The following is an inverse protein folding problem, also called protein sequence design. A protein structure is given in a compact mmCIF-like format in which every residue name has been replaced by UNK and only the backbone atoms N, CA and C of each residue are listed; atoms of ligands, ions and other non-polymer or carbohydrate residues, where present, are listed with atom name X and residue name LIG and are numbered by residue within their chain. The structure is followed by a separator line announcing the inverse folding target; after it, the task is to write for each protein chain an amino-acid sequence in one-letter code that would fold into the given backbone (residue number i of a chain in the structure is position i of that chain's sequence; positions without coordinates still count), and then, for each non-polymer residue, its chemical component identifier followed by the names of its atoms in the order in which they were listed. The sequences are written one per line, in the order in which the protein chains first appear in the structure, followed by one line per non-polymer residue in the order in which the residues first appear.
data_IF_128489902190
#
_entry.id   IF_128489902190
#
_cell.length_a   1.000
_cell.length_b   1.000
_cell.length_c   1.000
_cell.angle_alpha   90.00
_cell.angle_beta   90.00
_cell.angle_gamma   90.00
#
_symmetry.space_group_name_H-M   'P 1'
#
loop_
_entity.id
_entity.type
_entity.pdbx_description
1 polymer ?
#
# COMPACT_ATOMS: atom_id res chain seq x y z
N UNK A 1 1.05 21.65 24.15
CA UNK A 1 0.34 21.91 25.60
C UNK A 1 -0.39 20.17 25.47
N UNK A 2 0.69 18.47 26.20
CA UNK A 2 0.28 17.95 26.74
C UNK A 2 -0.58 17.70 28.12
N UNK A 3 -1.55 17.48 27.92
CA UNK A 3 -1.80 16.54 28.66
C UNK A 3 -2.26 15.03 27.99
N UNK A 4 -2.65 13.63 28.31
CA UNK A 4 -1.80 13.08 29.79
C UNK A 4 -1.45 11.72 29.21
N UNK A 5 -0.99 10.72 30.62
CA UNK A 5 -0.62 9.58 30.26
C UNK A 5 -1.54 8.86 30.49
N UNK A 6 -1.82 8.07 29.27
CA UNK A 6 -2.79 7.09 29.07
C UNK A 6 -2.26 5.35 29.18
N UNK A 7 -3.13 4.49 30.13
CA UNK A 7 -2.57 3.59 30.76
C UNK A 7 -2.28 2.30 29.71
N UNK A 8 -1.79 1.02 30.27
CA UNK A 8 -1.62 -0.05 29.61
C UNK A 8 -2.21 -0.70 28.33
N UNK A 9 -1.55 -1.45 27.58
CA UNK A 9 -1.86 -2.56 26.59
C UNK A 9 -3.37 -3.14 26.89
N UNK A 10 -4.29 -2.92 26.36
CA UNK A 10 -5.48 -3.66 25.89
C UNK A 10 -5.23 -4.35 24.79
N UNK A 11 -5.10 -5.83 25.22
CA UNK A 11 -5.31 -6.89 24.23
C UNK A 11 -7.24 -7.19 24.43
N UNK A 12 -7.80 -6.98 23.53
CA UNK A 12 -9.07 -6.96 23.45
C UNK A 12 -8.72 -8.75 23.04
N UNK A 13 -8.90 -9.57 24.06
CA UNK A 13 -9.09 -11.15 23.90
C UNK A 13 -10.81 -11.42 23.78
N UNK A 14 -11.09 -12.10 22.64
CA UNK A 14 -12.75 -12.41 22.30
C UNK A 14 -12.68 -13.82 22.76
N UNK A 15 -13.30 -13.51 23.99
CA UNK A 15 -13.29 -14.90 25.02
C UNK A 15 -14.88 -15.51 24.66
N UNK A 16 -15.25 -16.63 23.78
CA UNK A 16 -16.12 -17.14 24.16
C UNK A 16 -16.07 -18.62 23.55
N UNK A 17 -14.98 -19.61 24.82
CA UNK A 17 -15.46 -20.68 24.95
C UNK A 17 -16.31 -21.46 25.63
N UNK A 18 -17.50 -21.78 25.55
CA UNK A 18 -18.72 -22.70 25.63
C UNK A 18 -18.32 -24.11 25.22
N UNK A 19 -18.08 -24.94 26.66
CA UNK A 19 -18.19 -26.55 26.35
C UNK A 19 -19.84 -27.25 26.22
N UNK A 20 -19.87 -27.61 25.23
CA UNK A 20 -20.63 -28.91 25.50
C UNK A 20 -22.62 -29.05 24.80
N UNK A 21 -22.41 -29.50 23.47
CA UNK A 21 -23.70 -30.49 23.71
C UNK A 21 -23.37 -31.34 21.87
N UNK A 22 -23.61 -32.72 22.49
CA UNK A 22 -23.60 -33.51 20.96
C UNK A 22 -24.90 -33.10 20.10
N UNK A 23 -24.67 -32.76 18.84
CA UNK A 23 -25.64 -32.62 17.62
C UNK A 23 -25.18 -32.73 16.59
N UNK A 24 -25.64 -33.91 15.83
CA UNK A 24 -24.76 -33.82 14.16
C UNK A 24 -25.38 -32.63 13.94
N UNK A 25 -24.73 -31.83 12.97
CA UNK A 25 -25.08 -30.69 12.24
C UNK A 25 -24.44 -31.27 11.18
N UNK A 26 -25.11 -31.69 10.11
CA UNK A 26 -25.38 -31.13 8.39
C UNK A 26 -24.03 -30.47 7.95
N UNK A 27 -22.79 -30.80 7.51
CA UNK A 27 -21.98 -30.18 6.61
C UNK A 27 -22.92 -28.89 5.41
N UNK A 28 -22.91 -27.75 6.01
CA UNK A 28 -23.19 -26.63 4.76
C UNK A 28 -22.22 -26.36 4.79
N UNK A 29 -21.58 -25.89 3.59
CA UNK A 29 -20.18 -25.35 3.11
C UNK A 29 -20.52 -23.76 3.37
N UNK A 30 -19.84 -23.10 4.34
CA UNK A 30 -19.53 -21.70 4.58
C UNK A 30 -18.69 -21.36 5.69
N UNK A 31 -17.63 -22.25 6.37
CA UNK A 31 -16.87 -22.27 7.07
C UNK A 31 -15.39 -21.67 6.45
N UNK A 32 -15.25 -19.86 6.37
CA UNK A 32 -14.13 -19.67 6.12
C UNK A 32 -13.85 -19.54 6.92
N UNK A 33 -12.18 -19.93 7.31
CA UNK A 33 -11.72 -20.07 8.93
C UNK A 33 -11.36 -18.60 9.05
N UNK A 34 -11.66 -18.30 10.05
CA UNK A 34 -11.98 -17.11 10.45
C UNK A 34 -10.54 -16.23 10.22
N UNK A 35 -9.85 -15.54 9.93
CA UNK A 35 -8.65 -15.33 9.97
C UNK A 35 -8.65 -14.30 10.88
N UNK A 36 -7.34 -14.67 12.28
CA UNK A 36 -7.70 -14.00 13.69
C UNK A 36 -6.56 -13.15 13.64
N UNK A 37 -6.88 -11.82 13.46
CA UNK A 37 -6.12 -10.88 13.50
C UNK A 37 -5.59 -10.14 14.52
N UNK A 38 -4.25 -10.01 15.04
CA UNK A 38 -4.02 -9.39 16.30
C UNK A 38 -3.94 -7.38 15.87
N UNK A 39 -4.74 -6.83 17.05
CA UNK A 39 -4.65 -5.40 16.64
C UNK A 39 -3.99 -4.63 17.84
N UNK A 40 -2.77 -3.90 17.21
CA UNK A 40 -1.95 -3.10 18.14
C UNK A 40 -2.49 -1.55 17.66
N UNK A 41 -2.73 -0.93 19.01
CA UNK A 41 -2.92 0.74 18.47
C UNK A 41 -1.97 1.40 19.00
N UNK A 42 -0.93 2.30 18.18
CA UNK A 42 0.36 2.79 18.84
C UNK A 42 0.40 3.91 17.23
N UNK A 43 1.46 4.51 18.01
CA UNK A 43 2.54 5.35 16.77
C UNK A 43 3.42 5.15 16.70
N UNK A 44 3.69 5.15 15.24
CA UNK A 44 5.32 4.60 14.48
C UNK A 44 6.63 5.27 15.19
N UNK A 45 5.78 6.56 15.86
CA UNK A 45 6.92 7.57 16.53
C UNK A 45 7.67 7.15 17.82
N UNK A 46 6.96 6.53 18.73
CA UNK A 46 7.13 5.76 19.39
C UNK A 46 7.95 4.06 19.41
N UNK A 47 9.40 4.54 19.35
CA UNK A 47 10.07 3.58 18.65
C UNK A 47 10.01 2.22 20.14
N UNK A 48 9.93 2.04 21.27
CA UNK A 48 9.75 1.32 22.37
C UNK A 48 8.74 0.69 22.36
N UNK A 49 7.66 1.15 22.09
CA UNK A 49 6.39 0.64 21.61
C UNK A 49 6.44 -0.34 20.66
N UNK A 50 6.89 0.12 19.34
CA UNK A 50 7.03 -0.60 18.19
C UNK A 50 8.44 -1.74 18.28
N UNK A 51 9.20 -1.50 18.81
CA UNK A 51 10.23 -2.79 19.27
C UNK A 51 9.70 -3.94 20.23
N UNK A 52 8.99 -3.08 21.05
CA UNK A 52 8.36 -4.16 22.45
C UNK A 52 7.12 -4.81 21.24
N UNK A 53 6.69 -4.53 20.73
CA UNK A 53 5.24 -5.08 19.53
C UNK A 53 6.20 -5.93 18.67
N UNK A 54 7.18 -6.01 18.31
CA UNK A 54 8.12 -6.69 17.51
C UNK A 54 8.49 -7.80 17.80
N UNK A 55 9.46 -7.49 19.26
CA UNK A 55 10.02 -8.32 20.17
C UNK A 55 9.41 -10.05 20.19
N UNK A 56 7.67 -9.26 21.27
CA UNK A 56 6.27 -10.15 21.23
C UNK A 56 6.07 -10.82 20.36
N UNK A 57 5.44 -10.08 18.84
CA UNK A 57 5.12 -10.91 17.86
C UNK A 57 5.94 -12.08 17.46
N UNK A 58 7.38 -11.49 17.23
CA UNK A 58 8.36 -12.35 16.31
C UNK A 58 8.16 -12.61 14.90
N UNK A 59 7.79 -11.41 14.23
CA UNK A 59 7.31 -11.59 12.70
C UNK A 59 8.16 -12.21 11.94
N UNK A 60 7.93 -12.71 10.88
CA UNK A 60 8.91 -13.25 9.51
C UNK A 60 9.03 -12.21 8.46
N UNK A 61 7.79 -11.65 8.57
CA UNK A 61 7.62 -10.46 7.24
C UNK A 61 6.94 -9.43 8.12
N UNK A 62 7.38 -7.84 7.57
CA UNK A 62 7.00 -6.87 8.15
C UNK A 62 6.32 -6.16 6.68
N UNK A 63 5.49 -5.29 6.43
CA UNK A 63 5.12 -4.49 5.92
C UNK A 63 4.85 -3.47 6.41
N UNK A 64 5.56 -2.22 6.04
CA UNK A 64 5.51 -0.59 6.17
C UNK A 64 4.77 0.07 5.53
N UNK A 65 3.25 0.48 6.15
CA UNK A 65 2.29 1.05 5.43
C UNK A 65 1.84 2.17 6.24
N UNK A 66 2.38 2.24 7.17
CA UNK A 66 2.14 3.20 8.21
C UNK A 66 2.95 4.90 7.80
N UNK A 67 2.17 5.87 7.44
CA UNK A 67 2.62 6.89 6.94
C UNK A 67 1.38 8.17 7.14
N UNK A 68 2.50 9.51 7.19
CA UNK A 68 1.00 10.97 6.54
C UNK A 68 0.69 10.97 5.36
N UNK A 69 -0.16 10.02 4.39
CA UNK A 69 -0.55 10.22 2.90
C UNK A 69 -0.80 10.93 2.16
N UNK A 70 -0.89 12.35 2.77
CA UNK A 70 -1.75 13.39 1.91
C UNK A 70 -1.05 14.71 1.96
N UNK A 71 -0.70 15.13 0.80
CA UNK A 71 -0.03 16.11 0.31
C UNK A 71 -0.27 17.28 0.82
N UNK A 72 -1.67 17.54 0.67
CA UNK A 72 -2.15 18.91 1.56
C UNK A 72 -1.84 19.01 2.81
N UNK A 73 -2.17 17.97 3.80
CA UNK A 73 -2.16 18.12 4.85
C UNK A 73 -0.80 17.90 5.05
N UNK A 74 0.62 17.97 4.97
CA UNK A 74 2.02 17.97 4.57
C UNK A 74 2.28 19.47 4.38
N UNK A 75 1.43 20.25 3.79
CA UNK A 75 1.76 21.52 3.60
C UNK A 75 1.34 22.22 4.91
N UNK A 76 0.33 21.95 5.51
CA UNK A 76 -0.40 22.22 7.17
C UNK A 76 1.11 21.69 8.44
N UNK A 77 0.75 20.46 7.85
CA UNK A 77 1.56 19.81 9.58
C UNK A 77 2.90 19.23 8.73
N UNK A 78 3.95 19.90 8.49
CA UNK A 78 5.06 19.35 7.71
C UNK A 78 5.66 18.85 8.43
N UNK A 79 6.15 19.41 9.65
CA UNK A 79 6.91 18.84 10.58
C UNK A 79 6.69 17.66 10.97
N UNK A 80 5.31 17.03 11.28
CA UNK A 80 4.57 15.50 11.98
C UNK A 80 4.78 15.00 10.72
N UNK A 81 4.85 15.49 9.12
CA UNK A 81 4.76 14.69 7.83
C UNK A 81 6.20 13.64 8.28
N UNK A 82 7.36 14.79 8.65
CA UNK A 82 8.46 14.32 8.80
C UNK A 82 8.61 13.36 9.72
N UNK A 83 8.53 13.46 11.30
CA UNK A 83 8.26 12.67 12.33
C UNK A 83 7.73 11.78 11.99
N UNK A 84 6.29 11.11 11.25
CA UNK A 84 5.81 9.91 10.45
C UNK A 84 6.57 9.48 9.91
N UNK A 85 7.00 10.13 8.59
CA UNK A 85 7.26 9.42 7.53
C UNK A 85 9.14 8.64 7.83
N UNK A 86 9.65 9.54 8.11
CA UNK A 86 11.04 9.92 8.13
C UNK A 86 10.73 8.90 9.80
N UNK A 87 11.19 9.59 10.79
CA UNK A 87 11.54 8.95 11.70
C UNK A 87 10.86 7.65 12.12
N UNK A 88 9.25 7.09 11.80
CA UNK A 88 8.99 6.35 12.26
C UNK A 88 9.25 4.79 11.31
N UNK A 89 9.65 5.26 10.11
CA UNK A 89 10.77 4.70 9.01
C UNK A 89 12.07 4.40 10.36
N UNK A 90 12.43 4.95 10.39
CA UNK A 90 14.00 4.79 11.19
C UNK A 90 13.20 3.83 11.93
N UNK A 91 12.60 4.11 13.14
CA UNK A 91 12.51 3.44 14.60
C UNK A 91 11.91 1.82 14.13
N UNK A 92 11.38 1.62 12.55
CA UNK A 92 10.80 0.61 12.13
C UNK A 92 11.87 -0.40 12.37
N UNK A 93 12.74 0.46 11.33
CA UNK A 93 14.15 -0.96 10.65
C UNK A 93 14.83 -1.08 11.80
N UNK A 94 15.24 0.11 12.90
CA UNK A 94 15.61 -0.09 14.02
C UNK A 94 15.35 -1.33 14.51
N UNK A 95 13.81 -1.16 15.26
CA UNK A 95 13.41 -2.41 15.63
C UNK A 95 13.44 -3.49 14.95
N UNK A 96 13.68 -3.62 13.71
CA UNK A 96 14.01 -4.90 13.19
C UNK A 96 15.57 -5.70 13.13
N UNK A 97 15.99 -4.73 13.58
CA UNK A 97 17.90 -4.94 13.67
C UNK A 97 17.90 -5.57 14.82
N UNK A 98 17.01 -5.68 15.63
CA UNK A 98 17.13 -6.49 16.69
C UNK A 98 15.98 -7.32 17.01
N UNK A 99 15.59 -7.78 16.17
CA UNK A 99 13.99 -8.86 15.92
C UNK A 99 14.76 -10.03 14.65
N UNK A 100 15.58 -10.83 15.62
CA UNK A 100 15.70 -11.97 14.76
C UNK A 100 15.04 -12.92 13.57
N UNK A 101 14.09 -12.83 14.02
CA UNK A 101 12.43 -13.76 13.04
C UNK A 101 12.68 -13.12 11.80
N UNK A 102 12.72 -11.71 11.77
CA UNK A 102 12.40 -11.17 10.96
C UNK A 102 13.27 -11.76 9.68
N UNK A 103 12.52 -12.01 8.03
CA UNK A 103 13.30 -12.36 7.06
C UNK A 103 13.22 -11.38 6.13
N UNK A 104 11.74 -10.98 6.10
CA UNK A 104 11.35 -10.14 4.58
C UNK A 104 10.85 -8.44 5.25
N UNK A 105 11.33 -7.39 4.91
CA UNK A 105 10.74 -6.52 5.07
C UNK A 105 10.60 -5.69 3.75
N UNK A 106 9.20 -4.95 3.81
CA UNK A 106 8.43 -4.25 2.58
C UNK A 106 8.51 -2.81 3.24
N UNK A 107 9.51 -1.71 2.97
CA UNK A 107 8.67 -0.49 3.18
C UNK A 107 8.00 0.16 2.16
N UNK A 108 7.05 0.79 1.87
CA UNK A 108 6.15 0.97 1.01
C UNK A 108 6.36 2.63 1.15
N UNK A 109 6.55 3.11 -0.24
CA UNK A 109 7.02 4.57 -0.28
C UNK A 109 5.95 5.07 -0.98
N UNK A 110 5.99 5.61 -2.22
CA UNK A 110 4.97 6.25 -2.75
C UNK A 110 5.42 6.71 -4.82
N UNK A 111 5.03 6.54 -5.22
CA UNK A 111 5.22 7.09 -7.28
C UNK A 111 5.94 8.72 -6.52
N UNK A 112 5.49 9.50 -6.04
CA UNK A 112 5.95 11.05 -5.76
C UNK A 112 7.17 10.74 -5.28
N UNK A 113 8.34 10.20 -4.71
CA UNK A 113 9.53 10.21 -4.78
C UNK A 113 10.57 10.77 -5.28
N UNK A 114 10.03 10.77 -6.87
CA UNK A 114 11.40 11.13 -7.35
C UNK A 114 11.61 12.71 -7.78
N UNK A 115 12.86 13.37 -8.05
CA UNK A 115 12.62 14.68 -8.44
C UNK A 115 11.66 15.44 -9.90
N UNK A 116 10.74 15.26 -10.04
CA UNK A 116 10.04 15.79 -11.12
C UNK A 116 9.93 16.95 -11.54
N UNK A 117 10.25 17.01 -13.31
CA UNK A 117 10.36 18.15 -13.91
C UNK A 117 9.36 18.15 -14.76
N UNK A 118 8.43 17.61 -14.53
CA UNK A 118 6.51 17.76 -14.98
C UNK A 118 6.82 17.48 -16.66
N UNK A 119 8.27 16.23 -17.00
CA UNK A 119 8.39 16.34 -18.20
C UNK A 119 7.37 15.35 -18.84
N UNK A 120 6.81 15.14 -20.08
CA UNK A 120 5.30 14.61 -20.89
C UNK A 120 6.16 13.82 -21.23
N UNK A 121 5.48 12.34 -21.16
CA UNK A 121 6.11 11.03 -21.00
C UNK A 121 6.78 10.56 -21.09
N UNK A 122 7.26 11.08 -19.78
CA UNK A 122 8.62 10.36 -18.75
C UNK A 122 8.11 9.45 -18.25
N UNK A 123 8.80 7.89 -18.01
CA UNK A 123 8.47 7.31 -17.00
C UNK A 123 9.40 6.84 -15.99
N UNK A 124 9.40 7.39 -14.38
CA UNK A 124 10.52 7.11 -13.83
C UNK A 124 11.15 6.17 -13.68
N UNK A 125 12.37 5.35 -14.05
CA UNK A 125 12.80 4.35 -13.91
C UNK A 125 13.98 4.15 -11.71
N UNK A 126 13.80 3.18 -11.58
CA UNK A 126 14.52 3.23 -9.87
C UNK A 126 15.69 3.72 -9.67
N UNK A 127 16.36 3.64 -10.53
CA UNK A 127 17.42 4.70 -10.37
C UNK A 127 17.46 6.07 -10.67
N UNK A 128 16.32 6.65 -11.21
CA UNK A 128 16.77 8.50 -10.93
C UNK A 128 16.48 8.77 -9.94
N UNK A 129 16.50 10.29 -9.71
CA UNK A 129 16.98 11.06 -8.37
C UNK A 129 15.71 11.68 -7.98
N UNK A 130 16.33 11.29 -6.49
CA UNK A 130 15.05 11.10 -5.16
C UNK A 130 15.18 12.56 -5.07
N UNK A 131 14.05 13.49 -4.71
CA UNK A 131 13.99 14.85 -4.23
C UNK A 131 12.62 15.20 -4.13
N UNK A 132 11.14 14.70 -4.19
CA UNK A 132 10.02 14.70 -3.92
C UNK A 132 9.74 16.44 -3.71
N UNK A 133 8.62 17.07 -4.37
CA UNK A 133 8.51 18.50 -4.55
C UNK A 133 8.01 18.66 -2.89
N UNK A 134 6.84 18.47 -2.41
CA UNK A 134 5.98 18.57 -1.11
C UNK A 134 6.93 17.52 -0.19
N UNK A 135 6.31 18.38 1.39
CA UNK A 135 6.52 17.69 2.49
C UNK A 135 6.80 15.99 2.28
N UNK A 136 5.18 15.91 1.94
CA UNK A 136 4.91 14.04 2.13
C UNK A 136 6.21 13.99 1.00
N UNK A 137 6.00 14.21 -0.11
CA UNK A 137 6.52 13.08 -1.08
C UNK A 137 8.19 13.26 -0.95
N UNK A 138 8.80 14.40 -0.61
CA UNK A 138 10.19 14.62 0.03
C UNK A 138 10.27 13.73 1.02
N UNK A 139 9.61 13.62 2.46
CA UNK A 139 9.47 13.03 3.18
C UNK A 139 9.62 11.24 3.37
N UNK A 140 8.77 10.64 1.78
CA UNK A 140 8.98 9.58 1.61
C UNK A 140 10.32 9.07 0.18
N UNK A 141 11.04 10.64 -0.01
CA UNK A 141 12.46 10.43 -0.77
C UNK A 141 13.37 10.45 0.26
N UNK A 142 13.14 10.96 1.83
CA UNK A 142 13.82 10.57 2.94
C UNK A 142 14.05 8.93 2.63
N UNK A 143 12.81 8.47 3.29
CA UNK A 143 12.10 7.35 3.56
C UNK A 143 12.92 6.14 2.83
N UNK A 144 12.97 6.51 1.82
CA UNK A 144 13.76 5.59 0.53
C UNK A 144 15.52 5.77 0.57
N UNK A 145 16.23 6.95 0.64
CA UNK A 145 17.58 7.23 1.72
C UNK A 145 17.65 6.39 2.79
N UNK A 146 16.53 6.54 3.87
CA UNK A 146 17.49 5.51 4.89
C UNK A 146 16.92 4.25 4.51
N UNK A 147 16.35 4.16 4.09
CA UNK A 147 16.17 2.60 4.10
C UNK A 147 16.98 1.64 3.22
N UNK A 148 17.87 2.55 2.27
CA UNK A 148 18.82 2.02 1.59
C UNK A 148 19.79 2.31 2.18
N UNK A 149 20.34 3.08 3.09
CA UNK A 149 21.37 3.18 4.06
C UNK A 149 20.94 1.53 5.24
N UNK A 150 20.01 1.89 5.67
CA UNK A 150 20.01 0.89 6.53
C UNK A 150 20.60 -0.70 6.05
N UNK A 151 19.80 -0.64 5.22
CA UNK A 151 20.16 -2.07 4.49
C UNK A 151 21.46 -2.40 4.15
N UNK A 152 22.24 -1.14 3.55
CA UNK A 152 24.13 -1.37 3.29
C UNK A 152 24.46 -1.49 4.60
N UNK A 153 24.26 -1.24 5.85
CA UNK A 153 24.96 -0.97 7.27
C UNK A 153 24.49 -2.12 7.86
N UNK A 154 23.08 -2.35 7.95
CA UNK A 154 23.10 -3.16 8.91
C UNK A 154 22.30 -4.77 8.15
N UNK A 155 21.52 -4.86 7.07
CA UNK A 155 21.06 -5.74 6.61
C UNK A 155 21.96 -6.22 5.34
N UNK A 156 23.40 -5.91 5.22
CA UNK A 156 23.87 -6.72 4.33
C UNK A 156 25.32 -7.62 4.54
N UNK A 157 25.67 -8.40 4.43
CA UNK A 157 26.73 -8.99 5.00
C UNK A 157 27.91 -8.15 4.90
N UNK A 158 29.52 -7.64 5.86
CA UNK A 158 30.35 -7.10 5.70
C UNK A 158 31.36 -8.16 5.87
N UNK A 159 31.80 -8.64 4.40
CA UNK A 159 33.26 -9.07 4.13
C UNK A 159 33.10 -10.34 4.71
N UNK A 160 32.38 -11.58 4.72
CA UNK A 160 32.41 -12.64 5.61
C UNK A 160 32.76 -12.99 6.67
N UNK A 161 32.91 -11.78 7.79
CA UNK A 161 32.48 -11.79 9.42
C UNK A 161 31.36 -12.76 9.67
N UNK A 162 30.70 -13.43 10.16
CA UNK A 162 29.78 -13.80 10.87
C UNK A 162 29.49 -14.82 11.56
N UNK A 163 28.37 -15.02 12.39
CA UNK A 163 28.75 -16.17 13.16
C UNK A 163 27.71 -17.06 12.01
N UNK A 164 27.96 -18.47 11.82
CA UNK A 164 27.44 -19.00 11.23
C UNK A 164 26.12 -19.59 11.46
N UNK A 165 24.84 -19.01 10.84
CA UNK A 165 23.78 -19.82 10.93
C UNK A 165 22.53 -18.50 11.52
N UNK A 166 22.75 -16.82 11.17
CA UNK A 166 22.09 -15.53 11.54
C UNK A 166 21.37 -15.02 9.99
N UNK A 167 19.65 -15.27 9.71
CA UNK A 167 19.22 -14.89 8.76
C UNK A 167 19.74 -13.24 8.86
N UNK A 168 19.73 -12.78 7.86
CA UNK A 168 19.21 -11.17 7.99
C UNK A 168 17.91 -10.72 6.84
N UNK A 169 17.27 -9.92 7.46
CA UNK A 169 16.35 -9.45 6.75
C UNK A 169 16.59 -8.83 5.42
N UNK A 170 15.71 -9.38 4.62
CA UNK A 170 15.71 -8.92 3.07
C UNK A 170 14.86 -7.80 2.80
N UNK A 171 15.25 -6.87 2.42
CA UNK A 171 14.84 -5.21 2.17
C UNK A 171 14.35 -4.93 1.25
N UNK A 172 13.18 -4.62 1.02
CA UNK A 172 12.92 -3.95 -0.54
C UNK A 172 12.24 -2.78 -0.50
N UNK A 173 11.50 -1.86 -1.24
CA UNK A 173 10.90 -0.80 -1.28
C UNK A 173 9.78 -0.71 -2.35
N UNK A 174 8.82 -0.50 -2.25
CA UNK A 174 7.74 -0.46 -3.09
C UNK A 174 7.20 0.93 -3.50
N UNK A 175 7.91 1.54 -4.65
CA UNK A 175 7.40 2.68 -5.41
C UNK A 175 5.57 2.47 -5.69
N UNK A 176 4.50 2.95 -5.41
CA UNK A 176 3.24 2.80 -6.01
C UNK A 176 2.38 4.25 -6.01
N UNK A 177 1.31 4.60 -6.48
CA UNK A 177 0.52 5.57 -5.89
C UNK A 177 -0.67 5.38 -7.16
N UNK A 178 -1.23 6.55 -6.81
CA UNK A 178 -3.02 6.51 -7.60
C UNK A 178 -3.71 5.68 -7.60
N UNK A 179 -3.76 4.85 -6.21
CA UNK A 179 -4.24 3.88 -5.57
C UNK A 179 -5.84 4.23 -5.62
N UNK A 180 -6.67 3.65 -6.76
CA UNK A 180 -8.54 3.53 -5.82
C UNK A 180 -9.21 2.07 -5.75
N UNK A 181 -10.20 2.23 -4.88
CA UNK A 181 -10.09 0.99 -4.39
C UNK A 181 -11.67 0.98 -3.68
N UNK A 182 -12.38 0.45 -3.01
CA UNK A 182 -13.29 0.79 -2.22
C UNK A 182 -13.16 0.91 -0.87
N UNK A 183 -13.27 1.16 0.28
CA UNK A 183 -13.44 1.39 1.57
C UNK A 183 -12.00 2.87 2.13
N UNK A 184 -11.67 3.41 0.96
CA UNK A 184 -10.87 4.61 1.03
C UNK A 184 -11.82 5.74 1.13
N UNK A 185 -12.22 6.61 2.62
CA UNK A 185 -12.58 7.26 3.25
C UNK A 185 -12.43 9.00 3.20
N UNK A 186 -10.69 8.60 2.64
CA UNK A 186 -10.03 9.89 2.84
C UNK A 186 -10.91 11.24 2.44
N UNK A 187 -10.43 12.48 3.08
CA UNK A 187 -10.48 13.70 1.86
C UNK A 187 -9.61 13.95 1.16
N UNK A 188 -9.76 15.23 0.35
CA UNK A 188 -9.13 15.30 -0.73
C UNK A 188 -8.67 14.20 -2.02
N UNK A 189 -8.97 13.19 -1.97
CA UNK A 189 -9.01 12.08 -3.02
C UNK A 189 -10.03 11.97 -4.05
N UNK A 190 -9.77 11.58 -5.15
CA UNK A 190 -10.71 11.91 -6.23
C UNK A 190 -11.62 11.07 -6.38
N UNK A 191 -11.56 9.52 -5.80
CA UNK A 191 -12.56 9.02 -5.99
C UNK A 191 -13.58 9.23 -5.00
N UNK A 192 -12.97 8.88 -3.36
CA UNK A 192 -13.54 9.17 -2.52
C UNK A 192 -14.60 10.73 -2.47
N UNK A 193 -13.99 11.28 -3.33
CA UNK A 193 -14.64 12.62 -3.44
C UNK A 193 -15.58 12.64 -4.69
N UNK A 194 -15.93 11.88 -5.47
CA UNK A 194 -16.75 11.60 -6.59
C UNK A 194 -17.70 10.49 -6.06
N UNK A 195 -17.69 9.76 -4.89
CA UNK A 195 -18.64 8.92 -4.01
C UNK A 195 -19.51 9.77 -3.03
N UNK A 196 -18.96 10.26 -2.47
CA UNK A 196 -19.32 11.37 -1.42
C UNK A 196 -20.32 12.48 -2.30
N UNK A 197 -19.89 13.23 -3.40
CA UNK A 197 -20.58 14.09 -4.05
C UNK A 197 -22.30 13.31 -4.68
N UNK A 198 -21.58 11.98 -5.33
CA UNK A 198 -22.75 11.15 -5.88
C UNK A 198 -23.48 11.02 -4.74
N UNK A 199 -23.48 10.33 -3.56
CA UNK A 199 -24.15 10.20 -2.68
C UNK A 199 -25.14 11.55 -2.27
N UNK A 200 -24.41 12.34 -1.78
CA UNK A 200 -25.16 13.18 -1.82
C UNK A 200 -26.33 14.47 -3.02
N UNK A 201 -26.29 13.50 -4.13
CA UNK A 201 -26.81 13.90 -5.97
C UNK A 201 -26.15 15.40 -5.78
N UNK A 202 -24.83 15.35 -5.58
CA UNK A 202 -24.09 16.81 -6.04
C UNK A 202 -23.61 16.66 -7.15
N UNK A 203 -22.80 17.51 -7.85
CA UNK A 203 -22.37 17.43 -9.21
C UNK A 203 -20.73 17.02 -8.71
N UNK A 204 -19.77 16.33 -9.19
CA UNK A 204 -19.11 15.83 -8.69
C UNK A 204 -17.63 17.53 -9.03
N UNK A 205 -16.77 18.52 -8.52
CA UNK A 205 -16.14 18.89 -8.56
C UNK A 205 -14.88 18.80 -8.92
N UNK A 206 -14.63 18.69 -10.31
CA UNK A 206 -12.73 18.18 -10.10
C UNK A 206 -12.16 19.32 -10.67
N UNK A 207 -11.00 19.29 -9.69
CA UNK A 207 -9.94 20.31 -10.05
C UNK A 207 -9.03 20.56 -10.45
N UNK A 208 -8.32 19.64 -11.03
CA UNK A 208 -7.50 19.36 -12.55
C UNK A 208 -8.22 18.40 -12.91
N UNK A 209 -8.43 18.37 -14.00
CA UNK A 209 -9.70 17.98 -14.44
C UNK A 209 -8.25 16.98 -16.02
N UNK A 210 -7.11 18.29 -16.28
CA UNK A 210 -6.47 17.65 -17.13
C UNK A 210 -5.25 16.75 -16.95
N UNK A 211 -4.89 16.21 -15.46
CA UNK A 211 -3.66 15.92 -14.74
C UNK A 211 -3.42 14.40 -15.34
N UNK A 212 -2.75 14.30 -15.94
CA UNK A 212 -2.74 12.22 -16.20
C UNK A 212 -1.94 11.82 -14.84
N UNK A 213 -2.67 10.47 -14.66
CA UNK A 213 -1.98 9.51 -13.29
C UNK A 213 -2.20 8.14 -13.94
N UNK A 214 -1.33 7.19 -13.23
CA UNK A 214 -1.76 5.56 -13.87
C UNK A 214 -2.33 5.20 -12.57
N UNK A 215 -3.51 5.75 -12.99
CA UNK A 215 -4.36 4.79 -11.68
C UNK A 215 -4.86 3.24 -11.79
N UNK A 216 -4.40 2.91 -10.82
CA UNK A 216 -4.55 1.46 -10.75
C UNK A 216 -5.37 1.25 -9.16
N UNK A 217 -6.17 -0.40 -9.23
CA UNK A 217 -6.78 -0.96 -8.15
C UNK A 217 -5.97 -1.45 -6.95
N UNK A 218 -6.55 -1.29 -6.00
CA UNK A 218 -5.44 -1.08 -4.45
C UNK A 218 -5.20 -2.61 -4.76
N UNK A 219 -5.88 -3.69 -5.12
CA UNK A 219 -5.33 -5.59 -5.36
C UNK A 219 -3.97 -5.25 -6.30
N UNK A 220 -3.69 -4.25 -6.98
CA UNK A 220 -2.40 -4.61 -8.02
C UNK A 220 -1.34 -4.39 -7.37
N UNK A 221 -1.23 -3.13 -6.50
CA UNK A 221 0.01 -3.32 -6.13
C UNK A 221 -0.33 -4.09 -4.47
N UNK A 222 -0.64 -4.51 -4.07
CA UNK A 222 -0.31 -5.31 -2.73
C UNK A 222 -0.64 -6.81 -2.89
N UNK A 223 -1.09 -7.50 -4.48
CA UNK A 223 -0.75 -8.74 -4.82
C UNK A 223 1.11 -8.77 -5.49
N UNK A 224 2.00 -7.20 -5.74
CA UNK A 224 2.92 -6.58 -6.06
C UNK A 224 3.89 -7.22 -4.52
N UNK A 225 2.89 -6.45 -3.57
CA UNK A 225 3.34 -6.13 -2.49
C UNK A 225 3.83 -7.92 -1.60
N UNK A 226 2.88 -8.35 -1.35
CA UNK A 226 2.40 -10.07 -1.12
C UNK A 226 3.93 -11.08 -2.15
N UNK A 227 4.13 -10.94 -3.06
CA UNK A 227 4.55 -11.70 -4.21
C UNK A 227 6.02 -11.04 -3.55
N UNK A 228 6.80 -9.55 -3.18
CA UNK A 228 7.71 -9.85 -3.11
C UNK A 228 8.18 -9.83 -1.41
N UNK A 229 7.37 -9.99 -0.68
CA UNK A 229 7.61 -10.56 0.53
C UNK A 229 7.31 -12.40 1.00
N UNK A 230 7.19 -12.88 0.22
CA UNK A 230 6.90 -13.83 -0.20
C UNK A 230 7.94 -14.96 -0.69
N UNK A 231 8.59 -14.28 -2.09
CA UNK A 231 9.75 -14.64 -2.50
C UNK A 231 11.54 -14.11 -1.82
N UNK A 232 11.03 -13.20 -0.88
CA UNK A 232 12.11 -12.80 -0.44
C UNK A 232 12.33 -13.74 1.24
N UNK A 233 11.12 -14.29 1.53
CA UNK A 233 11.17 -14.62 3.24
C UNK A 233 11.68 -16.70 2.43
N UNK A 234 11.45 -16.95 1.42
CA UNK A 234 12.33 -17.63 0.73
C UNK A 234 11.42 -19.47 0.80
N UNK A 235 10.14 -19.04 1.26
CA UNK A 235 8.92 -20.07 0.89
C UNK A 235 7.55 -19.58 0.96
N UNK A 236 6.70 -19.25 0.17
CA UNK A 236 5.69 -19.47 -0.02
C UNK A 236 4.98 -21.09 -0.74
N UNK A 237 4.51 -21.69 -0.15
CA UNK A 237 3.85 -23.05 -0.92
C UNK A 237 2.83 -22.57 -1.83
N UNK A 238 2.93 -22.62 -3.00
CA UNK A 238 2.15 -22.35 -4.34
C UNK A 238 2.55 -21.54 -5.48
N UNK A 239 3.83 -20.41 -4.20
CA UNK A 239 4.22 -19.74 -5.50
C UNK A 239 5.88 -19.68 -5.95
N UNK A 240 6.41 -20.30 -5.15
CA UNK A 240 7.39 -20.46 -5.19
C UNK A 240 7.92 -21.78 -5.70
N UNK A 241 8.99 -22.46 -7.00
CA UNK A 241 9.39 -23.51 -7.17
C UNK A 241 9.98 -24.37 -6.64
N UNK A 242 9.80 -25.72 -6.25
CA UNK A 242 10.29 -26.81 -5.51
C UNK A 242 11.68 -26.76 -4.91
N UNK A 243 12.61 -26.22 -6.09
CA UNK A 243 13.87 -25.95 -5.60
C UNK A 243 13.90 -24.37 -5.09
N UNK A 244 13.33 -23.58 -4.92
CA UNK A 244 13.46 -22.41 -4.25
C UNK A 244 14.64 -22.37 -2.76
N UNK A 245 15.24 -21.62 -2.44
CA UNK A 245 15.87 -22.13 -1.23
C UNK A 245 15.83 -20.32 -0.51
N UNK A 246 15.71 -20.54 0.65
CA UNK A 246 16.31 -19.21 1.12
C UNK A 246 17.49 -18.37 1.02
N UNK A 247 18.52 -18.72 0.26
CA UNK A 247 19.41 -17.89 -0.21
C UNK A 247 19.11 -17.53 -1.81
N UNK A 248 18.09 -17.85 -2.26
CA UNK A 248 17.80 -17.58 -3.19
C UNK A 248 16.30 -16.19 -3.14
N UNK A 249 16.36 -15.80 -1.64
CA UNK A 249 15.05 -14.74 -1.46
C UNK A 249 16.07 -13.72 -1.82
N UNK A 250 17.02 -13.74 -1.78
CA UNK A 250 18.23 -12.10 -1.57
C UNK A 250 17.87 -11.43 -3.04
N UNK A 251 17.80 -12.36 -3.89
CA UNK A 251 17.80 -11.94 -5.48
C UNK A 251 16.59 -11.18 -5.66
N UNK A 252 15.45 -11.02 -4.35
CA UNK A 252 14.59 -10.43 -4.74
C UNK A 252 14.30 -9.23 -3.90
N UNK A 253 15.10 -9.09 -3.50
CA UNK A 253 15.46 -7.39 -2.70
C UNK A 253 16.42 -6.55 -3.38
N UNK A 254 15.09 -5.48 -3.14
CA UNK A 254 15.29 -4.63 -4.15
C UNK A 254 14.59 -3.33 -4.12
N UNK A 255 14.56 -2.39 -5.11
CA UNK A 255 13.38 -0.90 -5.03
C UNK A 255 12.83 -1.30 -6.02
N UNK A 256 11.52 -0.82 -6.33
CA UNK A 256 10.20 -1.55 -7.54
C UNK A 256 9.52 -0.44 -7.71
N UNK A 257 9.40 0.19 -8.75
CA UNK A 257 8.17 0.80 -9.55
C UNK A 257 6.98 -0.17 -9.42
N UNK A 258 5.93 0.41 -8.64
CA UNK A 258 4.49 -0.61 -8.55
C UNK A 258 3.76 0.12 -9.57
N UNK A 259 2.93 -0.37 -10.45
CA UNK A 259 1.70 0.79 -11.33
C UNK A 259 1.27 -0.42 -12.38
N UNK A 260 0.24 0.35 -13.15
CA UNK A 260 -0.58 0.00 -14.43
C UNK A 260 0.59 -0.27 -15.53
N UNK A 261 -0.43 -0.49 -16.87
CA UNK A 261 0.22 -0.59 -17.97
C UNK A 261 0.22 0.84 -18.20
N UNK A 262 1.36 1.57 -19.46
CA UNK A 262 1.65 2.96 -19.68
C UNK A 262 0.06 3.80 -20.61
N UNK A 263 -0.06 2.52 -21.05
CA UNK A 263 -2.03 2.71 -22.07
C UNK A 263 -2.82 3.11 -20.79
N UNK A 264 -2.77 2.42 -19.81
CA UNK A 264 -3.96 2.88 -18.39
C UNK A 264 -3.78 4.22 -17.89
N UNK A 265 -2.52 5.31 -18.00
CA UNK A 265 -2.44 6.33 -17.46
C UNK A 265 -3.47 7.25 -18.52
N UNK A 266 -4.75 7.55 -17.37
CA UNK A 266 -5.79 8.47 -17.66
C UNK A 266 -5.72 9.83 -17.45
N UNK A 267 -6.22 10.90 -17.53
CA UNK A 267 -6.57 12.13 -16.81
C UNK A 267 -7.82 11.81 -15.78
N UNK A 268 -7.28 12.93 -15.05
CA UNK A 268 -8.43 12.78 -13.94
C UNK A 268 -9.98 13.46 -14.23
N UNK A 269 -9.84 14.12 -15.26
CA UNK A 269 -11.31 13.69 -16.02
C UNK A 269 -12.14 12.33 -16.68
N UNK A 270 -11.21 11.84 -17.68
CA UNK A 270 -11.24 10.84 -17.72
C UNK A 270 -11.51 9.71 -16.65
N UNK A 271 -10.97 9.86 -15.45
CA UNK A 271 -11.29 8.68 -14.30
C UNK A 271 -12.83 9.53 -13.59
N UNK A 272 -12.92 10.62 -13.54
CA UNK A 272 -14.63 11.13 -13.39
C UNK A 272 -15.57 10.70 -14.19
N UNK A 273 -15.41 10.71 -15.23
CA UNK A 273 -16.08 10.31 -16.66
C UNK A 273 -16.36 8.55 -16.62
N UNK A 274 -15.51 7.80 -16.23
CA UNK A 274 -15.96 6.26 -15.55
C UNK A 274 -16.07 6.23 -14.81
N UNK A 275 -15.72 6.84 -13.54
CA UNK A 275 -17.09 6.57 -12.59
C UNK A 275 -18.46 7.10 -12.49
N UNK A 276 -18.48 8.32 -13.49
CA UNK A 276 -20.11 8.40 -13.58
C UNK A 276 -20.50 7.62 -14.66
N UNK A 277 -20.33 6.69 -15.66
CA UNK A 277 -20.92 5.64 -16.36
C UNK A 277 -21.08 4.81 -15.53
N UNK A 278 -20.15 3.92 -14.53
CA UNK A 278 -20.33 2.90 -13.09
C UNK A 278 -21.40 3.42 -12.74
N UNK A 279 -21.12 4.50 -11.89
CA UNK A 279 -21.90 5.24 -10.70
C UNK A 279 -23.41 4.55 -11.33
N UNK A 280 -24.14 5.66 -12.63
CA UNK A 280 -25.06 5.92 -13.32
C UNK A 280 -25.69 7.27 -12.77
N UNK A 281 -27.19 6.99 -12.78
CA UNK A 281 -28.14 7.41 -12.23
C UNK A 281 -28.17 9.45 -12.24
N UNK A 282 -27.97 9.94 -11.46
CA UNK A 282 -27.78 11.87 -11.99
C UNK A 282 -26.08 11.63 -11.52
N UNK A 283 -25.04 11.07 -11.44
CA UNK A 283 -23.95 11.56 -11.17
C UNK A 283 -23.57 11.82 -12.65
N UNK A 284 -23.04 13.44 -12.27
CA UNK A 284 -22.57 14.43 -13.30
C UNK A 284 -21.44 14.55 -12.89
N UNK A 285 -20.21 14.88 -13.53
CA UNK A 285 -18.89 15.78 -13.26
C UNK A 285 -18.79 17.63 -13.76
N UNK A 286 -18.29 18.30 -13.03
CA UNK A 286 -18.22 19.66 -13.53
C UNK A 286 -16.32 20.46 -13.09
N UNK A 287 -16.10 20.50 -14.26
CA UNK A 287 -14.37 20.72 -14.00
C UNK A 287 -15.10 22.56 -13.43
N UNK A 288 -13.77 22.80 -12.41
CA UNK A 288 -13.89 23.48 -11.20
C UNK A 288 -12.20 24.02 -11.04
N UNK A 289 -11.39 23.57 -12.37
CA UNK A 289 -9.97 24.17 -12.30
C UNK A 289 -9.77 25.85 -11.93
N UNK A 290 -8.91 25.99 -10.85
CA UNK A 290 -8.97 26.91 -10.49
C UNK A 290 -7.05 27.39 -10.93
N UNK A 291 -7.33 28.70 -11.18
CA UNK A 291 -6.07 28.99 -11.60
C UNK A 291 -4.81 29.37 -10.74
N UNK A 292 -4.78 29.43 -9.44
CA UNK A 292 -3.72 29.32 -8.71
C UNK A 292 -3.42 28.28 -7.56
N UNK A 293 -4.21 27.28 -8.25
CA UNK A 293 -4.19 25.95 -6.81
C UNK A 293 -3.06 25.32 -6.69
N UNK A 294 -2.51 24.85 -5.41
CA UNK A 294 -1.32 24.70 -5.29
C UNK A 294 -0.63 23.76 -5.96
N UNK A 295 1.00 23.32 -6.47
CA UNK A 295 1.22 22.98 -7.81
C UNK A 295 1.13 21.25 -7.52
N UNK A 296 0.45 20.79 -8.14
CA UNK A 296 0.43 19.34 -8.68
C UNK A 296 1.46 18.82 -9.56
N UNK A 297 1.84 17.65 -9.73
CA UNK A 297 2.68 17.37 -11.04
C UNK A 297 1.67 17.33 -12.60
N UNK A 298 1.73 17.37 -13.53
CA UNK A 298 1.11 17.98 -14.66
C UNK A 298 1.42 16.37 -15.28
N UNK A 299 2.33 15.79 -15.25
CA UNK A 299 2.50 14.45 -15.33
C UNK A 299 3.15 13.42 -14.69
N UNK A 300 3.11 12.14 -14.02
CA UNK A 300 3.96 11.46 -13.06
C UNK A 300 3.65 9.75 -13.58
N UNK A 301 4.34 9.14 -14.13
CA UNK A 301 4.51 7.68 -14.70
C UNK A 301 5.47 6.99 -14.12
N UNK A 302 5.16 5.83 -14.02
CA UNK A 302 6.58 4.78 -13.42
C UNK A 302 7.18 3.99 -14.25
N UNK A 303 8.30 3.87 -14.62
CA UNK A 303 9.01 2.22 -15.26
C UNK A 303 8.67 0.94 -14.47
N UNK A 304 7.78 0.52 -14.94
CA UNK A 304 7.78 -0.86 -14.31
C UNK A 304 8.49 -2.19 -14.84
N UNK A 305 9.53 -2.11 -15.72
CA UNK A 305 10.31 -2.99 -16.25
C UNK A 305 11.21 -4.00 -15.22
N UNK A 306 11.41 -3.32 -14.29
CA UNK A 306 12.32 -3.69 -13.26
C UNK A 306 11.70 -5.22 -12.72
N UNK A 307 10.43 -4.36 -12.38
CA UNK A 307 9.64 -5.32 -11.68
C UNK A 307 8.94 -6.41 -12.72
N UNK A 308 8.42 -6.10 -13.71
CA UNK A 308 8.08 -7.45 -14.49
C UNK A 308 9.16 -8.35 -14.89
N UNK A 309 10.25 -7.79 -15.11
CA UNK A 309 11.33 -8.68 -15.14
C UNK A 309 12.14 -9.82 -14.12
N UNK A 310 11.70 -9.07 -12.78
CA UNK A 310 12.09 -9.69 -11.38
C UNK A 310 11.55 -11.02 -11.01
N UNK A 311 9.91 -10.35 -11.00
CA UNK A 311 8.55 -11.23 -10.74
C UNK A 311 7.59 -11.70 -11.81
N UNK A 312 7.96 -11.70 -12.89
CA UNK A 312 6.90 -12.10 -14.34
C UNK A 312 5.62 -11.19 -13.63
N UNK A 313 5.93 -10.31 -13.37
CA UNK A 313 4.03 -9.78 -12.96
C UNK A 313 3.62 -8.62 -14.05
N UNK A 314 1.91 -9.39 -14.36
CA UNK A 314 1.08 -7.75 -15.38
C UNK A 314 0.21 -7.60 -14.57
N UNK A 315 -0.08 -6.46 -14.39
CA UNK A 315 -1.45 -5.93 -14.19
C UNK A 315 -2.74 -6.67 -14.77
N UNK A 316 -3.29 -6.90 -13.62
CA UNK A 316 -4.67 -7.61 -13.42
C UNK A 316 -6.31 -7.04 -13.98
N UNK A 317 -5.94 -5.81 -14.36
CA UNK A 317 -6.90 -4.98 -14.16
C UNK A 317 -6.62 -3.70 -14.62
N UNK A 318 -7.33 -3.36 -16.56
CA UNK A 318 -7.29 -2.39 -17.00
C UNK A 318 -7.67 -1.00 -15.85
N UNK A 319 -7.57 0.15 -16.41
CA UNK A 319 -7.90 0.90 -15.63
C UNK A 319 -9.79 1.27 -15.52
N UNK A 320 -10.39 1.04 -16.59
CA UNK A 320 -11.59 1.08 -16.43
C UNK A 320 -12.48 -0.29 -15.70
N UNK A 321 -11.46 -1.35 -15.46
CA UNK A 321 -12.13 -2.61 -14.88
C UNK A 321 -11.74 -2.08 -13.29
N UNK A 322 -10.86 -1.67 -12.54
CA UNK A 322 -10.45 -0.63 -11.72
C UNK A 322 -11.26 0.04 -11.22
N UNK A 323 -11.90 0.64 -12.06
CA UNK A 323 -13.19 2.13 -11.76
C UNK A 323 -14.57 0.88 -11.67
N UNK A 324 -14.29 0.09 -12.69
CA UNK A 324 -15.18 -0.75 -12.45
C UNK A 324 -15.90 -0.93 -10.65
N UNK A 325 -14.90 -2.16 -10.91
CA UNK A 325 -14.37 -2.70 -9.36
C UNK A 325 -14.41 -1.91 -7.86
N UNK A 326 -14.35 -0.60 -8.50
CA UNK A 326 -14.07 0.45 -7.07
C UNK A 326 -15.62 0.55 -6.95
N UNK A 327 -16.15 1.26 -7.67
CA UNK A 327 -17.55 1.69 -7.75
C UNK A 327 -18.62 0.18 -7.54
N UNK A 328 -18.41 -0.74 -7.76
CA UNK A 328 -19.63 -1.81 -7.41
C UNK A 328 -19.08 -1.75 -6.05
N UNK A 329 -18.05 -2.04 -4.93
CA UNK A 329 -17.85 -1.78 -3.51
C UNK A 329 -18.92 -0.82 -3.10
N UNK A 330 -18.72 0.43 -3.32
CA UNK A 330 -19.19 1.51 -2.95
C UNK A 330 -20.83 1.49 -2.85
N UNK A 331 -21.23 1.01 -3.92
CA UNK A 331 -22.57 0.76 -4.28
C UNK A 331 -22.95 -0.25 -3.48
N UNK A 332 -22.26 -1.25 -3.26
CA UNK A 332 -22.47 -2.55 -2.58
C UNK A 332 -22.68 -1.97 -0.65
N UNK A 333 -21.71 -1.36 -0.12
CA UNK A 333 -21.99 -0.48 1.30
C UNK A 333 -22.86 0.68 1.09
N UNK A 334 -23.29 1.30 0.00
CA UNK A 334 -24.28 2.10 0.22
C UNK A 334 -25.90 1.22 0.64
N UNK A 335 -26.04 0.20 -0.31
CA UNK A 335 -26.92 -0.72 0.09
C UNK A 335 -26.94 -1.31 1.20
N UNK A 336 -25.91 -1.24 2.39
CA UNK A 336 -26.00 -2.11 3.63
C UNK A 336 -25.84 -3.31 3.07
N UNK A 337 -24.56 -4.09 2.10
CA UNK A 337 -24.27 -5.42 2.09
C UNK A 337 -23.18 -5.72 3.13
N UNK A 338 -22.74 -6.97 3.24
CA UNK A 338 -21.84 -7.30 3.94
C UNK A 338 -20.43 -7.34 2.69
N UNK A 339 -19.99 -6.43 3.72
CA UNK A 339 -18.63 -5.61 2.69
C UNK A 339 -17.76 -6.35 3.85
N UNK A 340 -17.50 -7.73 4.44
CA UNK A 340 -16.50 -8.34 4.19
C UNK A 340 -16.40 -9.27 3.70
N UNK A 341 -17.87 -9.90 3.24
CA UNK A 341 -18.28 -10.77 2.42
C UNK A 341 -17.91 -10.48 1.01
N UNK A 342 -18.04 -9.38 0.82
CA UNK A 342 -17.67 -8.16 -0.87
C UNK A 342 -16.39 -7.92 -0.67
N UNK A 343 -15.55 -8.15 -0.13
CA UNK A 343 -14.32 -7.77 -0.25
C UNK A 343 -13.46 -8.70 -0.32
N UNK A 344 -13.93 -9.97 0.68
CA UNK A 344 -13.17 -11.26 0.53
C UNK A 344 -13.13 -11.66 -0.82
N UNK A 345 -14.73 -11.57 -1.48
CA UNK A 345 -14.81 -12.49 -3.15
C UNK A 345 -14.22 -11.08 -3.80
N UNK A 346 -13.92 -10.19 -3.67
CA UNK A 346 -13.57 -9.55 -4.59
C UNK A 346 -11.89 -9.63 -4.75
N UNK A 347 -11.20 -9.94 -3.57
CA UNK A 347 -10.21 -10.81 -3.28
C UNK A 347 -9.91 -11.98 -4.24
N UNK A 348 -10.82 -12.71 -3.85
CA UNK A 348 -10.73 -14.06 -4.60
C UNK A 348 -10.44 -13.63 -6.07
N UNK A 349 -12.04 -13.24 -6.87
CA UNK A 349 -11.97 -12.80 -7.83
C UNK A 349 -10.39 -12.17 -8.67
N UNK A 350 -10.49 -11.21 -8.44
CA UNK A 350 -8.89 -10.69 -8.49
C UNK A 350 -7.88 -11.78 -8.72
N UNK A 351 -7.61 -12.75 -7.82
CA UNK A 351 -6.19 -13.62 -7.60
C UNK A 351 -7.33 -15.11 -8.71
N UNK A 352 -8.22 -14.95 -8.89
CA UNK A 352 -8.79 -16.48 -9.76
C UNK A 352 -8.78 -15.93 -11.48
N UNK A 353 -8.63 -14.59 -11.54
CA UNK A 353 -8.51 -13.86 -13.15
C UNK A 353 -7.00 -14.82 -13.68
N UNK A 354 -7.31 -16.28 -14.42
CA UNK A 354 -6.24 -16.64 -14.84
C UNK A 354 -5.99 -15.61 -16.63
N UNK A 355 -5.31 -15.64 -16.87
CA UNK A 355 -4.44 -14.88 -18.27
C UNK A 355 -5.62 -15.71 -19.00
N UNK A 356 -6.40 -15.12 -19.63
CA UNK A 356 -6.93 -15.81 -20.74
C UNK A 356 -6.20 -16.03 -22.29
#
# INVERSE_FOLDING_TARGET
LYPERMPHLLVEEDSTRKKGSHGKKEKSVSDSESIEIESFVGDVRNYEQLRSILQWAKPEIVFHLAAQPLVRESYLYPRETYETNVMGTVNLLEAVRFTPSVQSVLNVTTDKVYENHDMENHAFTEEEKLDGFDPYSNSKSCSEILTHSYKKSFFTEPDGKRKKGMILPRISTARAGNVIGGGDFAKDRIIPDCVRASMDAKPIGIRNPYSVRPYEHVLEPLAVYLEIAARQAGFVKGLCPEDFSLEKGKDFAGYYNVGPDREDAITTGELAKLFVEFWGGRARWKNMAEKDAPHEAGYLQLNTNKLRRTFQWEPRYTVKEAVKETVSWYRAWANGEDMRAFSIKQIETFFDRTEE
#
